data_IF_717677191926
#
_entry.id   IF_717677191926
#
_cell.length_a   1.000
_cell.length_b   1.000
_cell.length_c   1.000
_cell.angle_alpha   90.00
_cell.angle_beta   90.00
_cell.angle_gamma   90.00
#
_symmetry.space_group_name_H-M   'P 1'
#
loop_
_entity.id
_entity.type
_entity.pdbx_description
1 polymer ?
#
# COMPACT_ATOMS: atom_id res chain seq x y z
N UNK A 1 -5.60 -13.39 1.90
CA UNK A 1 -6.83 -14.38 1.69
C UNK A 1 -6.39 -15.84 1.42
N UNK A 2 -6.84 -17.02 2.33
CA UNK A 2 -6.50 -17.96 2.06
C UNK A 2 -7.74 -18.78 1.43
N UNK A 3 -7.99 -19.22 0.35
CA UNK A 3 -8.65 -20.12 -0.38
C UNK A 3 -8.06 -20.63 -1.01
N UNK A 4 -7.80 -22.08 -1.09
CA UNK A 4 -7.92 -23.46 -1.72
C UNK A 4 -7.74 -23.14 -2.86
N UNK A 5 -7.08 -24.33 -3.54
CA UNK A 5 -6.50 -25.00 -4.79
C UNK A 5 -7.62 -24.77 -5.98
N UNK A 6 -7.72 -23.75 -6.78
CA UNK A 6 -8.24 -23.62 -7.58
C UNK A 6 -7.04 -23.80 -9.08
N UNK A 7 -7.25 -25.35 -9.73
CA UNK A 7 -6.65 -25.22 -10.70
C UNK A 7 -7.63 -24.72 -11.87
N UNK A 8 -7.32 -23.40 -11.87
CA UNK A 8 -7.82 -22.92 -13.08
C UNK A 8 -6.18 -22.60 -14.21
N UNK A 9 -6.28 -23.20 -15.41
CA UNK A 9 -5.28 -22.61 -16.02
C UNK A 9 -5.48 -21.51 -16.82
N UNK A 10 -5.06 -20.67 -15.82
CA UNK A 10 -4.97 -18.96 -16.17
C UNK A 10 -4.12 -18.66 -17.32
N UNK A 11 -4.96 -18.38 -18.18
CA UNK A 11 -4.26 -17.79 -19.43
C UNK A 11 -2.98 -17.08 -19.38
N UNK A 12 -2.06 -16.96 -18.75
CA UNK A 12 -0.71 -16.24 -18.61
C UNK A 12 -0.72 -14.95 -19.65
N UNK A 13 -0.81 -13.65 -18.94
CA UNK A 13 -0.39 -12.52 -20.04
C UNK A 13 0.66 -12.93 -20.26
N UNK A 14 1.09 -12.88 -21.76
CA UNK A 14 2.14 -12.54 -22.64
C UNK A 14 2.96 -11.73 -21.69
N UNK A 15 4.40 -11.42 -21.03
CA UNK A 15 5.07 -10.62 -20.74
C UNK A 15 5.16 -9.73 -21.47
N UNK A 16 5.74 -9.52 -22.96
CA UNK A 16 5.57 -8.09 -23.85
C UNK A 16 4.06 -7.38 -23.07
N UNK A 17 3.41 -8.03 -23.38
CA UNK A 17 1.88 -7.34 -23.28
C UNK A 17 1.88 -6.83 -22.20
N UNK A 18 1.55 -7.49 -21.13
CA UNK A 18 2.11 -6.92 -20.10
C UNK A 18 2.85 -5.46 -19.58
N UNK A 19 4.05 -6.06 -19.92
CA UNK A 19 5.00 -4.46 -20.27
C UNK A 19 4.49 -3.01 -20.94
N UNK A 20 3.94 -3.39 -22.02
CA UNK A 20 3.32 -2.50 -23.16
C UNK A 20 2.32 -1.73 -22.54
N UNK A 21 1.34 -2.69 -21.65
CA UNK A 21 0.01 -2.18 -21.04
C UNK A 21 0.73 -0.96 -19.91
N UNK A 22 1.66 -1.92 -18.78
CA UNK A 22 2.34 -0.76 -17.89
C UNK A 22 3.11 0.30 -18.27
N UNK A 23 3.93 0.18 -19.60
CA UNK A 23 4.52 1.34 -19.90
C UNK A 23 3.01 2.06 -20.74
N UNK A 24 2.35 2.01 -20.98
CA UNK A 24 1.21 2.76 -21.72
C UNK A 24 0.28 3.42 -20.33
N UNK A 25 0.36 3.11 -19.07
CA UNK A 25 -0.17 3.80 -18.04
C UNK A 25 0.92 4.64 -16.84
N UNK A 26 2.61 3.95 -17.01
CA UNK A 26 3.21 5.07 -17.17
C UNK A 26 3.16 6.42 -17.81
N UNK A 27 3.41 6.29 -18.71
CA UNK A 27 3.19 7.38 -19.80
C UNK A 27 1.88 8.26 -19.33
N UNK A 28 0.64 7.90 -18.96
CA UNK A 28 -1.00 8.16 -18.89
C UNK A 28 -0.56 8.85 -17.44
N UNK A 29 -0.44 8.23 -16.31
CA UNK A 29 0.32 8.77 -15.11
C UNK A 29 1.12 9.49 -14.83
N UNK A 30 2.42 9.85 -16.17
CA UNK A 30 3.18 10.80 -15.82
C UNK A 30 3.27 12.00 -16.51
N UNK A 31 1.80 12.57 -17.02
CA UNK A 31 1.69 13.49 -17.85
C UNK A 31 0.15 14.34 -17.01
N UNK A 32 0.01 13.35 -15.66
CA UNK A 32 -1.08 14.15 -14.89
C UNK A 32 -0.29 15.02 -13.78
N UNK A 33 -1.20 16.64 -14.05
CA UNK A 33 -0.94 17.58 -13.16
C UNK A 33 -0.87 17.16 -11.91
N UNK A 34 -1.39 16.68 -10.94
CA UNK A 34 -1.73 16.54 -9.91
C UNK A 34 -2.05 14.85 -9.82
N UNK A 35 -1.14 14.01 -8.57
CA UNK A 35 -1.23 12.37 -8.00
C UNK A 35 -2.62 12.60 -7.24
N UNK A 36 -3.04 13.65 -6.69
CA UNK A 36 -3.56 13.62 -5.47
C UNK A 36 -5.29 12.82 -5.90
N UNK A 37 -6.05 12.23 -4.98
CA UNK A 37 -6.93 11.26 -5.04
C UNK A 37 -7.60 12.19 -6.04
N UNK A 38 -8.64 11.52 -7.54
CA UNK A 38 -9.51 12.24 -8.58
C UNK A 38 -10.04 10.30 -9.07
N UNK A 39 -11.31 10.66 -9.59
CA UNK A 39 -11.68 10.00 -10.45
C UNK A 39 -10.88 9.22 -11.89
N UNK A 40 -9.75 10.15 -12.10
CA UNK A 40 -9.23 9.66 -13.28
C UNK A 40 -7.38 9.45 -12.57
N UNK A 41 -6.96 9.70 -11.05
CA UNK A 41 -5.70 9.19 -10.64
C UNK A 41 -6.13 7.72 -10.13
N UNK A 42 -7.49 7.40 -9.58
CA UNK A 42 -8.10 6.08 -8.88
C UNK A 42 -7.86 5.13 -10.05
N UNK A 43 -8.49 5.86 -10.84
CA UNK A 43 -8.45 4.88 -12.25
C UNK A 43 -7.11 4.18 -12.86
N UNK A 44 -6.40 5.25 -12.87
CA UNK A 44 -5.18 4.73 -13.47
C UNK A 44 -4.24 3.55 -12.49
N UNK A 45 -4.33 4.29 -11.03
CA UNK A 45 -3.55 3.18 -10.14
C UNK A 45 -3.94 2.02 -10.19
N UNK A 46 -5.70 2.25 -10.50
CA UNK A 46 -6.60 1.09 -10.29
C UNK A 46 -6.04 -0.50 -11.15
N UNK A 47 -5.66 0.10 -12.20
CA UNK A 47 -5.60 -0.19 -13.42
C UNK A 47 -4.17 -0.83 -13.26
N UNK A 48 -3.00 -0.06 -12.63
CA UNK A 48 -1.81 -0.43 -12.65
C UNK A 48 -1.64 -1.74 -11.59
N UNK A 49 -2.41 -1.64 -10.38
CA UNK A 49 -2.82 -2.56 -9.38
C UNK A 49 -2.92 -3.86 -10.29
N UNK A 50 -3.97 -3.81 -10.69
CA UNK A 50 -4.73 -4.95 -11.28
C UNK A 50 -3.83 -5.44 -12.17
N UNK A 51 -3.13 -4.59 -13.02
CA UNK A 51 -1.86 -5.48 -14.15
C UNK A 51 -0.85 -5.66 -13.16
N UNK A 52 -0.37 -5.40 -11.68
CA UNK A 52 0.92 -5.91 -11.24
C UNK A 52 0.76 -6.83 -10.21
N UNK A 53 -0.86 -7.06 -10.16
CA UNK A 53 -1.32 -9.01 -9.43
C UNK A 53 -1.30 -9.88 -9.91
N UNK A 54 -1.36 -9.77 -11.47
CA UNK A 54 -1.55 -11.22 -11.94
C UNK A 54 -0.83 -12.00 -11.74
N UNK A 55 -0.67 -13.28 -11.93
CA UNK A 55 0.46 -14.08 -12.43
C UNK A 55 1.46 -14.19 -13.42
N UNK A 56 2.64 -13.81 -13.58
CA UNK A 56 3.07 -14.04 -14.54
C UNK A 56 4.62 -14.17 -14.36
N UNK A 57 5.41 -14.66 -15.25
CA UNK A 57 6.94 -15.33 -15.68
C UNK A 57 7.68 -14.32 -15.99
N UNK A 58 7.37 -13.02 -15.38
CA UNK A 58 8.59 -12.11 -15.94
C UNK A 58 9.44 -12.46 -14.56
N UNK A 59 10.73 -12.21 -15.18
CA UNK A 59 11.85 -12.08 -14.42
C UNK A 59 12.59 -10.33 -14.56
N UNK A 60 12.20 -10.20 -13.41
CA UNK A 60 12.63 -8.26 -13.11
C UNK A 60 14.04 -8.09 -13.74
N UNK A 61 15.05 -8.99 -13.39
CA UNK A 61 16.03 -8.73 -13.40
C UNK A 61 16.47 -8.77 -14.92
N UNK A 62 15.85 -9.28 -15.69
CA UNK A 62 15.35 -9.54 -17.36
C UNK A 62 15.12 -8.30 -18.06
N UNK A 63 14.54 -7.29 -17.44
CA UNK A 63 13.93 -6.33 -18.13
C UNK A 63 14.83 -5.58 -18.83
N UNK A 64 14.30 -4.87 -19.77
CA UNK A 64 15.33 -4.13 -20.91
C UNK A 64 15.67 -2.74 -19.82
N UNK A 65 16.90 -1.92 -19.78
CA UNK A 65 17.20 -0.72 -19.30
C UNK A 65 16.33 -0.03 -19.53
N UNK A 66 15.36 -0.10 -20.48
CA UNK A 66 13.58 1.04 -20.51
C UNK A 66 12.80 0.60 -19.91
N UNK A 67 12.69 -0.68 -19.33
CA UNK A 67 11.75 -0.80 -18.70
C UNK A 67 12.36 -0.54 -17.07
N UNK A 68 13.42 -0.86 -16.70
CA UNK A 68 13.93 -0.49 -15.81
C UNK A 68 13.78 0.66 -14.78
N UNK A 69 14.15 1.63 -15.92
CA UNK A 69 13.70 3.15 -15.49
C UNK A 69 12.32 3.37 -15.62
N UNK A 70 11.58 3.02 -16.41
CA UNK A 70 10.17 2.94 -16.47
C UNK A 70 9.42 2.44 -14.88
N UNK A 71 10.35 1.47 -14.64
CA UNK A 71 9.78 0.78 -13.35
C UNK A 71 10.42 1.50 -11.88
N UNK A 72 10.96 1.94 -11.71
CA UNK A 72 11.87 2.97 -10.89
C UNK A 72 11.20 4.20 -10.92
N UNK A 73 10.48 4.83 -12.13
CA UNK A 73 9.85 5.87 -11.91
C UNK A 73 8.62 5.96 -12.13
N UNK A 74 7.84 4.25 -12.19
CA UNK A 74 6.48 3.75 -11.57
C UNK A 74 6.42 3.75 -9.71
N UNK A 75 7.43 3.14 -9.58
CA UNK A 75 7.58 3.38 -7.56
C UNK A 75 7.90 4.16 -7.16
N UNK A 76 8.21 5.28 -7.58
CA UNK A 76 8.15 6.93 -7.25
C UNK A 76 6.67 7.35 -7.10
N UNK A 77 6.19 7.19 -8.50
CA UNK A 77 4.97 7.86 -8.74
C UNK A 77 3.97 6.90 -7.70
N UNK A 78 3.80 6.16 -7.31
CA UNK A 78 3.13 5.55 -6.79
C UNK A 78 3.42 5.85 -5.01
N UNK A 79 4.80 5.63 -4.48
CA UNK A 79 4.64 6.35 -3.41
C UNK A 79 4.20 7.77 -3.16
N UNK A 80 4.35 8.65 -3.98
CA UNK A 80 3.65 10.16 -4.39
C UNK A 80 2.36 10.29 -4.13
N UNK A 81 1.62 8.85 -4.76
CA UNK A 81 -0.08 9.10 -4.61
C UNK A 81 -0.53 8.25 -3.46
N UNK A 82 0.34 7.57 -3.39
CA UNK A 82 0.23 7.01 -1.52
C UNK A 82 -0.29 8.10 -0.67
N UNK A 83 1.04 8.56 -0.55
CA UNK A 83 1.11 9.47 0.44
C UNK A 83 0.39 10.80 0.48
N UNK A 84 0.04 10.86 -0.78
CA UNK A 84 -1.09 12.29 -1.28
C UNK A 84 -2.86 11.95 -0.52
N UNK A 85 -2.80 10.13 -0.41
CA UNK A 85 -4.20 9.47 -0.57
C UNK A 85 -4.31 9.32 1.13
N UNK A 86 -3.32 9.06 1.72
CA UNK A 86 -3.01 8.80 3.19
C UNK A 86 -3.12 10.06 3.70
N UNK A 87 -2.77 11.44 3.39
CA UNK A 87 -2.81 12.73 3.51
C UNK A 87 -4.73 13.20 3.56
N UNK A 88 -5.08 13.02 2.57
CA UNK A 88 -6.21 13.45 2.36
C UNK A 88 -7.15 12.71 3.35
N UNK A 89 -6.96 10.85 3.70
CA UNK A 89 -7.75 10.75 4.36
C UNK A 89 -6.94 11.03 5.60
N UNK A 90 -6.37 11.13 6.32
CA UNK A 90 -5.79 12.23 7.53
C UNK A 90 -6.28 13.53 7.93
N UNK A 91 -6.85 14.18 6.88
CA UNK A 91 -7.16 15.37 6.79
C UNK A 91 -8.84 14.98 7.46
N UNK A 92 -9.24 14.57 6.57
CA UNK A 92 -10.56 14.32 6.48
C UNK A 92 -10.87 13.16 7.73
N UNK A 93 -10.31 12.70 8.47
CA UNK A 93 -10.61 11.43 9.71
C UNK A 93 -10.45 12.62 10.74
N UNK A 94 -9.80 13.37 10.79
CA UNK A 94 -9.56 14.74 11.96
C UNK A 94 -11.21 15.15 12.16
N UNK A 95 -11.31 15.43 11.17
CA UNK A 95 -12.70 16.28 11.23
C UNK A 95 -13.88 15.76 11.51
N UNK A 96 -13.94 13.89 11.24
CA UNK A 96 -15.08 13.53 11.72
C UNK A 96 -15.00 12.80 13.24
N UNK A 97 -16.18 12.64 13.93
CA UNK A 97 -16.32 12.15 15.13
C UNK A 97 -15.99 10.95 15.48
N UNK A 98 -15.07 11.17 16.42
CA UNK A 98 -14.49 9.68 16.74
C UNK A 98 -13.76 9.09 15.94
N UNK A 99 -12.72 9.84 15.32
CA UNK A 99 -11.79 9.57 14.48
C UNK A 99 -11.48 7.80 14.16
N UNK A 100 -11.33 7.85 15.47
CA UNK A 100 -10.57 6.11 15.25
C UNK A 100 -11.76 5.27 15.11
N UNK A 101 -12.68 5.34 15.53
CA UNK A 101 -13.78 4.55 14.87
C UNK A 101 -14.54 4.50 13.48
N UNK A 102 -13.43 5.42 12.86
CA UNK A 102 -13.99 5.74 11.13
C UNK A 102 -12.75 5.70 10.03
N UNK A 103 -11.80 4.97 10.62
CA UNK A 103 -10.67 4.45 10.29
C UNK A 103 -10.95 3.40 8.90
N UNK A 104 -12.14 2.81 9.12
CA UNK A 104 -12.63 2.07 7.94
C UNK A 104 -13.24 2.45 6.58
N UNK A 105 -13.12 4.08 6.67
CA UNK A 105 -13.63 5.28 5.50
C UNK A 105 -12.38 4.87 4.49
N UNK A 106 -11.09 4.76 5.43
CA UNK A 106 -9.72 4.76 4.26
C UNK A 106 -10.18 3.64 3.24
N UNK A 107 -9.92 3.99 2.07
CA UNK A 107 -10.22 2.66 0.82
C UNK A 107 -9.64 1.54 0.66
N UNK A 108 -8.40 1.24 0.96
CA UNK A 108 -7.42 -0.22 1.83
C UNK A 108 -7.70 -0.57 3.15
N UNK A 109 -8.63 0.06 4.04
CA UNK A 109 -9.22 -0.65 5.78
C UNK A 109 -8.71 -1.62 5.49
N UNK A 110 -9.27 -2.93 5.10
CA UNK A 110 -9.68 -4.20 5.23
C UNK A 110 -8.15 -4.72 5.01
N UNK A 111 -7.52 -4.35 3.90
CA UNK A 111 -5.97 -4.75 3.77
C UNK A 111 -5.15 -4.89 4.50
N UNK A 112 -5.20 -3.60 5.30
CA UNK A 112 -4.26 -3.23 6.30
C UNK A 112 -4.89 -3.99 7.54
N UNK A 113 -5.93 -4.17 7.78
CA UNK A 113 -6.26 -5.22 9.17
C UNK A 113 -6.00 -6.55 9.08
N UNK A 114 -6.03 -7.20 7.39
CA UNK A 114 -5.45 -8.38 7.26
C UNK A 114 -4.04 -8.81 7.45
N UNK A 115 -3.10 -7.62 6.73
CA UNK A 115 -1.51 -7.28 7.24
C UNK A 115 -1.31 -7.32 8.70
N UNK A 116 -1.81 -6.27 9.24
CA UNK A 116 -1.76 -6.21 10.28
C UNK A 116 -1.90 -7.56 10.96
N UNK A 117 -2.74 -8.49 11.15
CA UNK A 117 -3.02 -9.82 11.65
C UNK A 117 -1.93 -11.00 11.02
N UNK A 118 -1.22 -10.70 9.87
CA UNK A 118 -0.08 -11.43 9.90
C UNK A 118 0.83 -11.43 10.37
N UNK A 119 0.98 -9.86 10.31
CA UNK A 119 2.48 -9.33 11.00
C UNK A 119 2.55 -9.47 12.30
N UNK A 120 1.23 -9.67 13.35
CA UNK A 120 1.41 -10.17 14.75
C UNK A 120 1.23 -11.32 15.07
N UNK A 121 1.05 -12.13 14.13
CA UNK A 121 1.13 -13.52 13.87
C UNK A 121 2.42 -13.96 13.61
N UNK A 122 2.90 -13.77 12.98
CA UNK A 122 5.09 -13.58 12.64
C UNK A 122 5.50 -13.17 13.52
N UNK A 123 5.20 -12.21 14.66
CA UNK A 123 5.49 -11.39 15.48
C UNK A 123 5.69 -12.30 17.25
N UNK A 124 4.28 -13.00 17.39
CA UNK A 124 3.94 -13.78 18.41
C UNK A 124 4.81 -15.62 17.98
N UNK A 125 4.73 -15.56 16.53
CA UNK A 125 5.42 -17.06 16.60
C UNK A 125 7.01 -16.73 16.60
N UNK A 126 7.49 -15.75 16.53
CA UNK A 126 8.76 -15.57 17.30
C UNK A 126 9.26 -14.66 18.52
N UNK A 127 8.34 -15.04 19.23
CA UNK A 127 8.32 -14.73 20.72
C UNK A 127 8.72 -13.38 21.10
N UNK A 128 7.29 -12.76 20.23
CA UNK A 128 6.90 -11.06 20.73
C UNK A 128 5.58 -11.23 21.16
N UNK A 129 5.37 -11.61 22.38
CA UNK A 129 4.23 -12.19 22.98
C UNK A 129 3.36 -10.79 23.50
N UNK A 130 4.30 -10.07 24.42
CA UNK A 130 3.49 -8.45 25.02
C UNK A 130 4.97 -6.99 25.17
N UNK A 131 4.75 -6.67 23.60
CA UNK A 131 5.83 -5.49 23.80
C UNK A 131 5.58 -4.39 24.31
N UNK A 132 5.71 -3.54 25.47
CA UNK A 132 5.66 -2.55 26.12
C UNK A 132 5.78 -1.48 25.11
N UNK A 133 6.45 -1.15 24.54
CA UNK A 133 7.01 -0.44 23.17
C UNK A 133 7.22 -1.07 21.92
N UNK A 134 6.50 -0.14 21.17
CA UNK A 134 7.07 -0.27 19.23
C UNK A 134 7.19 0.59 18.70
N UNK A 135 8.66 0.86 18.04
CA UNK A 135 8.66 2.01 17.11
C UNK A 135 8.08 1.55 15.43
N UNK A 136 7.53 1.88 15.20
CA UNK A 136 7.28 1.83 13.42
C UNK A 136 7.85 3.06 12.79
N UNK A 137 8.75 2.93 11.90
CA UNK A 137 9.70 3.41 10.91
C UNK A 137 8.71 3.63 9.67
N UNK A 138 8.61 4.74 8.92
CA UNK A 138 8.04 5.07 7.96
C UNK A 138 6.27 5.13 7.69
N UNK A 139 5.48 5.80 9.01
CA UNK A 139 4.47 5.45 9.37
C UNK A 139 3.38 6.33 8.50
N UNK A 140 4.26 7.03 7.29
CA UNK A 140 3.40 8.33 6.60
C UNK A 140 2.40 9.39 7.61
N UNK A 141 1.27 10.22 7.06
CA UNK A 141 0.77 10.88 7.66
C UNK A 141 -0.17 10.21 7.95
N UNK A 142 -0.60 8.99 7.57
CA UNK A 142 -1.80 8.20 8.08
C UNK A 142 -1.17 6.68 9.31
N UNK A 143 -0.62 6.57 10.52
CA UNK A 143 0.10 5.45 10.58
C UNK A 143 -0.93 4.08 11.00
N UNK A 144 -2.15 3.76 10.00
CA UNK A 144 -2.72 2.99 10.35
C UNK A 144 -2.19 1.79 10.54
N UNK A 145 -1.09 0.82 10.03
CA UNK A 145 -0.54 -0.07 10.78
C UNK A 145 -0.93 -0.32 11.94
N UNK A 146 0.11 0.67 13.12
CA UNK A 146 0.04 1.34 14.09
C UNK A 146 -1.17 1.04 14.86
N UNK A 147 -2.10 1.94 14.40
CA UNK A 147 -3.28 1.95 14.68
C UNK A 147 -4.38 0.97 14.77
N UNK A 148 -4.19 0.15 13.63
CA UNK A 148 -4.89 -1.16 14.02
C UNK A 148 -4.12 -2.25 15.03
N UNK A 149 -2.78 -2.27 15.05
CA UNK A 149 -2.26 -3.04 15.74
C UNK A 149 -1.84 -2.66 17.26
N UNK A 150 -2.36 -1.08 17.84
CA UNK A 150 -2.52 -0.84 18.87
C UNK A 150 -4.21 -0.80 19.42
N UNK A 151 -5.07 -1.39 18.09
CA UNK A 151 -6.69 -0.97 18.89
C UNK A 151 -6.80 -2.55 18.72
N UNK A 152 -6.38 -3.98 18.20
CA UNK A 152 -7.08 -5.15 17.86
C UNK A 152 -5.97 -6.33 18.33
N UNK A 153 -4.58 -5.51 18.12
CA UNK A 153 -3.46 -7.02 18.99
C UNK A 153 -2.54 -6.77 19.78
N UNK A 154 -2.11 -5.54 20.20
CA UNK A 154 -1.02 -4.72 20.95
C UNK A 154 -1.82 -3.26 21.73
N UNK A 155 -3.53 -3.96 22.43
CA UNK A 155 -3.81 -2.88 23.01
C UNK A 155 -3.04 -2.58 24.46
N UNK A 156 -2.04 -3.32 24.94
CA UNK A 156 -1.12 -2.28 25.99
C UNK A 156 -0.06 -1.74 25.74
N UNK A 157 0.28 -1.60 24.57
CA UNK A 157 1.78 -1.34 23.46
C UNK A 157 1.65 -0.02 23.46
N UNK A 158 2.83 0.75 23.43
CA UNK A 158 3.33 2.00 23.28
C UNK A 158 3.57 2.05 21.94
N UNK A 159 3.24 2.93 20.65
CA UNK A 159 3.40 3.20 19.59
C UNK A 159 3.74 4.56 19.61
N UNK A 160 5.39 3.86 19.20
CA UNK A 160 6.20 5.47 18.53
C UNK A 160 6.46 5.46 17.08
N UNK A 161 5.46 6.46 16.05
CA UNK A 161 5.60 7.00 15.17
C UNK A 161 6.49 7.33 14.55
N UNK A 162 7.73 6.97 13.25
CA UNK A 162 8.49 8.06 13.09
C UNK A 162 8.49 7.97 11.92
N UNK A 163 8.60 9.15 10.98
CA UNK A 163 8.88 9.34 9.70
C UNK A 163 9.84 10.36 9.26
N UNK A 164 10.59 10.10 8.18
CA UNK A 164 11.42 11.33 7.51
C UNK A 164 11.06 12.24 7.35
N UNK A 165 9.58 12.37 6.28
CA UNK A 165 8.90 13.89 6.65
C UNK A 165 8.53 14.69 8.17
N UNK A 166 9.24 15.59 8.67
CA UNK A 166 8.83 16.20 9.88
C UNK A 166 7.33 16.20 10.12
N UNK A 167 6.40 16.22 9.16
CA UNK A 167 4.88 17.00 9.15
C UNK A 167 4.17 15.98 9.47
N UNK A 168 4.97 14.50 9.05
CA UNK A 168 4.00 13.25 9.91
C UNK A 168 4.45 12.81 11.36
N UNK A 169 5.36 13.60 11.50
CA UNK A 169 5.69 13.34 13.03
C UNK A 169 4.85 14.23 14.08
N UNK A 170 4.19 15.18 14.05
CA UNK A 170 3.72 16.32 14.32
C UNK A 170 1.88 15.96 14.61
#
# INVERSE_FOLDING_TARGET
MASLQISNSETQIPAQLLIARITQLHSSISKLDSLRPSKQVNALFSQLVKLCTLPCDIDIMDLSKEAQVMRESLINLCGRAEGFLELEFATLLVNVPQPLNNLNLFPYYGNYVLLANLEHKILLDNGVVHPHKVAFVGSGPMPLTSMIMATHHMKSTHFDNVDIDEKAND
#
